data_IF_543347719093
#
_entry.id   IF_543347719093
#
_cell.length_a   1.000
_cell.length_b   1.000
_cell.length_c   1.000
_cell.angle_alpha   90.00
_cell.angle_beta   90.00
_cell.angle_gamma   90.00
#
_symmetry.space_group_name_H-M   'P 1'
#
loop_
_entity.id
_entity.type
_entity.pdbx_description
1 polymer ?
#
# COMPACT_ATOMS: atom_id res chain seq x y z
N UNK A 1 -38.14 -4.98 -1.82
CA UNK A 1 -37.75 -5.52 -2.62
C UNK A 1 -37.42 -4.05 -3.71
N UNK A 2 -35.98 -3.85 -2.84
CA UNK A 2 -34.77 -2.61 -3.67
C UNK A 2 -33.71 -3.72 -3.28
N UNK A 3 -33.12 -4.29 -4.22
CA UNK A 3 -32.05 -5.02 -4.32
C UNK A 3 -30.64 -3.72 -4.37
N UNK A 4 -29.87 -3.80 -3.52
CA UNK A 4 -28.04 -3.74 -3.33
C UNK A 4 -27.60 -2.75 -4.37
N UNK A 5 -28.22 -2.03 -5.27
CA UNK A 5 -27.72 -1.25 -6.56
C UNK A 5 -27.11 -0.06 -6.47
N UNK A 6 -27.48 0.66 -5.49
CA UNK A 6 -26.55 1.76 -4.74
C UNK A 6 -26.04 1.51 -4.62
N UNK A 7 -25.44 0.82 -3.41
CA UNK A 7 -24.15 0.52 -2.99
C UNK A 7 -23.06 0.12 -3.90
N UNK A 8 -23.22 -0.74 -5.15
CA UNK A 8 -22.48 -1.54 -5.88
C UNK A 8 -22.58 -0.71 -6.86
N UNK A 9 -22.80 0.67 -7.27
CA UNK A 9 -22.71 1.89 -7.96
C UNK A 9 -21.70 2.36 -7.16
N UNK A 10 -21.67 2.52 -6.08
CA UNK A 10 -20.78 3.64 -5.82
C UNK A 10 -19.18 2.93 -5.38
N UNK A 11 -19.34 1.79 -5.20
CA UNK A 11 -18.35 0.89 -5.25
C UNK A 11 -17.63 0.90 -6.35
N UNK A 12 -18.42 0.47 -7.32
CA UNK A 12 -17.71 0.55 -8.52
C UNK A 12 -17.16 1.80 -9.30
N UNK A 13 -17.96 2.65 -8.88
CA UNK A 13 -17.35 4.30 -9.11
C UNK A 13 -16.33 4.60 -8.40
N UNK A 14 -16.13 4.22 -7.05
CA UNK A 14 -14.75 4.74 -6.47
C UNK A 14 -13.98 3.68 -6.48
N UNK A 15 -14.15 2.60 -6.74
CA UNK A 15 -12.70 1.64 -7.13
C UNK A 15 -12.61 1.52 -8.94
N UNK A 16 -13.15 2.40 -9.37
CA UNK A 16 -13.39 2.70 -11.10
C UNK A 16 -12.58 2.75 -12.13
N UNK A 17 -10.72 2.68 -11.23
CA UNK A 17 -9.73 2.23 -12.27
C UNK A 17 -9.01 1.22 -11.99
N UNK A 18 -9.03 0.18 -10.80
CA UNK A 18 -8.30 -0.73 -10.40
C UNK A 18 -8.99 -2.18 -10.47
N UNK A 19 -10.31 -2.21 -11.39
CA UNK A 19 -11.20 -3.01 -10.89
C UNK A 19 -11.99 -3.12 -12.40
N UNK A 20 -11.32 -3.47 -13.21
CA UNK A 20 -12.11 -4.10 -14.53
C UNK A 20 -11.45 -5.61 -14.61
N UNK A 21 -11.85 -6.75 -13.59
CA UNK A 21 -11.67 -8.35 -14.16
C UNK A 21 -13.50 -9.02 -13.93
N UNK A 22 -13.54 -9.68 -14.60
CA UNK A 22 -14.81 -10.31 -15.32
C UNK A 22 -15.62 -11.46 -13.78
N UNK A 23 -16.89 -11.36 -13.96
CA UNK A 23 -17.04 -12.25 -12.47
C UNK A 23 -17.42 -13.36 -12.51
N UNK A 24 -16.10 -14.16 -13.44
CA UNK A 24 -16.44 -15.50 -13.76
C UNK A 24 -15.01 -16.75 -12.89
N UNK A 25 -14.19 -16.09 -12.20
CA UNK A 25 -13.10 -16.56 -12.26
C UNK A 25 -12.74 -16.18 -10.58
N UNK A 26 -13.43 -16.53 -9.51
CA UNK A 26 -13.57 -15.90 -8.48
C UNK A 26 -14.14 -17.92 -7.55
N UNK A 27 -13.68 -18.78 -8.58
CA UNK A 27 -13.00 -20.22 -7.70
C UNK A 27 -11.87 -20.44 -8.01
N UNK A 28 -11.26 -20.51 -6.47
CA UNK A 28 -10.04 -21.13 -6.02
C UNK A 28 -8.62 -19.99 -6.21
N UNK A 29 -7.90 -19.37 -5.40
CA UNK A 29 -6.47 -19.17 -5.34
C UNK A 29 -6.60 -17.80 -6.32
N UNK A 30 -7.11 -17.06 -6.49
CA UNK A 30 -6.57 -15.60 -7.23
C UNK A 30 -6.23 -15.44 -5.67
N UNK A 31 -4.30 -15.56 -6.07
CA UNK A 31 -3.29 -15.06 -4.90
C UNK A 31 -3.35 -13.26 -5.88
N UNK A 32 -4.05 -12.54 -5.42
CA UNK A 32 -3.85 -11.00 -6.08
C UNK A 32 -2.95 -10.67 -5.34
N UNK A 33 -1.62 -10.98 -6.80
CA UNK A 33 -0.33 -10.10 -6.40
C UNK A 33 -0.39 -8.32 -6.11
N UNK A 34 -0.42 -7.63 -4.92
CA UNK A 34 -0.58 -6.63 -5.00
C UNK A 34 0.76 -6.22 -5.47
N UNK A 35 0.84 -5.27 -6.46
CA UNK A 35 1.74 -4.78 -6.77
C UNK A 35 3.10 -4.39 -5.99
N UNK A 36 4.00 -5.35 -6.32
CA UNK A 36 5.12 -5.40 -4.96
C UNK A 36 4.92 -4.17 -3.84
N UNK A 37 4.93 -3.92 -3.11
CA UNK A 37 5.48 -3.34 -2.38
C UNK A 37 6.92 -3.26 -1.15
N UNK A 38 7.07 -4.29 -2.23
CA UNK A 38 8.51 -5.24 -1.95
C UNK A 38 9.84 -3.57 -2.42
N UNK A 39 10.49 -3.67 -1.39
CA UNK A 39 11.47 -2.38 -1.55
C UNK A 39 12.38 -2.98 -3.18
N UNK A 40 12.54 -2.23 -3.84
CA UNK A 40 13.22 -2.97 -5.39
C UNK A 40 14.70 -1.84 -4.95
N UNK A 41 15.48 -2.94 -5.64
CA UNK A 41 17.03 -3.01 -5.53
C UNK A 41 17.21 -1.33 -6.65
N UNK A 42 16.15 -1.16 -7.40
CA UNK A 42 16.37 0.21 -7.76
C UNK A 42 15.75 1.37 -7.27
N UNK A 43 15.35 1.46 -6.11
CA UNK A 43 14.85 2.04 -5.38
C UNK A 43 16.63 2.72 -4.83
N UNK A 44 16.83 1.82 -4.22
CA UNK A 44 18.10 1.54 -3.88
C UNK A 44 19.40 3.25 -4.67
N UNK A 45 19.56 2.11 -5.68
CA UNK A 45 19.93 3.36 -6.80
C UNK A 45 19.27 5.10 -7.05
N UNK A 46 18.30 4.95 -7.05
CA UNK A 46 17.82 6.39 -7.00
C UNK A 46 18.19 7.09 -5.82
N UNK A 47 18.01 6.72 -4.83
CA UNK A 47 18.10 7.35 -3.83
C UNK A 47 19.49 7.87 -3.77
N UNK A 48 20.60 6.83 -4.06
CA UNK A 48 21.84 6.69 -4.13
C UNK A 48 22.12 8.07 -4.64
N UNK A 49 22.12 7.94 -6.17
CA UNK A 49 22.26 8.66 -7.09
C UNK A 49 21.82 10.37 -7.00
N UNK A 50 20.51 10.46 -6.14
CA UNK A 50 19.68 11.77 -5.87
C UNK A 50 20.48 12.46 -4.45
N UNK A 51 21.03 11.04 -3.99
CA UNK A 51 21.95 11.99 -2.51
C UNK A 51 23.89 12.01 -2.81
N UNK A 52 23.72 12.09 -4.16
CA UNK A 52 25.10 12.72 -4.60
C UNK A 52 26.95 11.15 -4.46
N UNK A 53 26.06 10.25 -4.16
CA UNK A 53 26.36 9.23 -3.51
C UNK A 53 27.26 7.87 -4.46
N UNK A 54 28.36 8.04 -4.53
CA UNK A 54 28.87 6.75 -4.87
C UNK A 54 28.61 5.36 -4.38
N UNK A 55 28.61 4.20 -5.48
CA UNK A 55 27.82 2.83 -4.39
C UNK A 55 29.34 2.30 -3.42
N UNK A 56 30.35 2.74 -3.76
CA UNK A 56 31.70 2.68 -2.56
C UNK A 56 31.68 3.24 -1.37
N UNK A 57 30.67 4.84 -1.41
CA UNK A 57 30.81 5.48 -0.28
C UNK A 57 29.53 4.56 0.56
N UNK A 58 28.56 4.53 -0.09
CA UNK A 58 27.44 3.71 0.47
C UNK A 58 28.00 2.59 1.63
N UNK A 59 28.75 2.19 0.63
CA UNK A 59 29.30 0.44 1.36
C UNK A 59 30.30 0.52 2.18
N UNK A 60 31.12 1.76 2.05
CA UNK A 60 31.79 2.25 3.33
C UNK A 60 31.14 2.73 4.61
N UNK A 61 30.08 3.18 4.33
CA UNK A 61 29.04 3.98 5.42
C UNK A 61 28.68 2.69 6.47
N UNK A 62 27.63 2.09 5.07
CA UNK A 62 27.40 0.67 6.11
C UNK A 62 28.60 -0.76 6.05
N UNK A 63 29.15 -0.50 5.83
CA UNK A 63 30.59 -1.37 6.45
C UNK A 63 30.15 -2.78 6.00
N UNK A 64 29.32 -2.54 4.15
CA UNK A 64 29.77 -4.17 3.59
C UNK A 64 30.56 -3.91 2.12
N UNK A 65 30.54 -5.09 1.48
CA UNK A 65 31.32 -5.29 0.03
C UNK A 65 30.35 -4.23 -0.72
N UNK A 66 31.41 -3.34 -1.83
CA UNK A 66 30.36 -2.58 -2.79
C UNK A 66 30.45 -2.92 -3.89
N UNK A 67 30.65 -4.46 -4.01
CA UNK A 67 29.86 -5.25 -4.87
C UNK A 67 28.55 -6.04 -4.35
N UNK A 68 28.55 -6.10 -3.34
CA UNK A 68 26.85 -6.47 -2.48
C UNK A 68 25.87 -4.81 -3.11
N UNK A 69 26.37 -3.89 -2.45
CA UNK A 69 25.30 -2.99 -3.17
C UNK A 69 25.01 -2.78 -4.44
N UNK A 70 26.17 -3.28 -5.47
CA UNK A 70 25.89 -3.11 -6.81
C UNK A 70 24.78 -4.22 -7.12
N UNK A 71 25.16 -5.52 -6.14
CA UNK A 71 24.24 -6.76 -6.46
C UNK A 71 22.82 -6.63 -5.90
N UNK A 72 22.57 -5.39 -4.97
CA UNK A 72 21.50 -5.21 -4.42
C UNK A 72 20.67 -3.98 -5.60
N UNK A 73 21.16 -3.05 -5.69
CA UNK A 73 21.21 -2.44 -7.04
C UNK A 73 20.30 -2.64 -8.65
N UNK A 74 20.89 -3.85 -8.76
CA UNK A 74 20.54 -4.46 -9.80
C UNK A 74 19.78 -5.72 -9.59
N UNK A 75 18.99 -5.86 -8.58
CA UNK A 75 18.60 -6.83 -8.07
C UNK A 75 18.50 -8.50 -8.30
N UNK A 76 19.70 -8.72 -8.45
CA UNK A 76 20.88 -9.66 -7.98
C UNK A 76 20.85 -10.39 -6.97
N UNK A 77 20.30 -9.59 -6.03
CA UNK A 77 20.18 -9.68 -4.92
C UNK A 77 19.41 -9.24 -3.84
N UNK A 78 18.47 -9.89 -2.97
CA UNK A 78 17.34 -8.49 -2.24
C UNK A 78 18.30 -8.86 -0.98
N UNK A 79 17.80 -7.05 -0.30
CA UNK A 79 18.83 -6.63 0.82
C UNK A 79 17.23 -7.42 2.02
N UNK A 80 17.61 -7.90 3.43
CA UNK A 80 16.90 -8.11 4.08
C UNK A 80 16.29 -6.84 4.20
N UNK A 81 15.60 -6.64 5.14
CA UNK A 81 14.63 -5.26 5.51
C UNK A 81 15.84 -4.54 6.67
N UNK A 82 16.71 -5.28 7.31
CA UNK A 82 17.74 -4.21 8.31
C UNK A 82 18.80 -3.99 7.49
N UNK A 83 19.12 -4.53 6.53
CA UNK A 83 20.44 -3.92 5.70
C UNK A 83 20.05 -2.81 4.33
N UNK A 84 18.63 -3.42 4.13
CA UNK A 84 17.88 -1.95 3.51
C UNK A 84 17.73 -0.94 4.56
N UNK A 85 17.12 -1.08 5.60
CA UNK A 85 16.97 0.31 6.43
C UNK A 85 18.70 0.85 6.84
N UNK A 86 19.34 0.03 6.86
CA UNK A 86 21.05 0.80 7.15
C UNK A 86 21.63 1.15 5.99
N UNK A 87 21.07 0.75 4.93
CA UNK A 87 21.58 1.74 3.57
C UNK A 87 20.67 2.86 3.26
N UNK A 88 19.50 2.78 3.58
CA UNK A 88 18.30 3.91 3.25
C UNK A 88 19.43 5.40 4.43
N UNK A 89 19.36 4.62 5.51
CA UNK A 89 19.52 5.88 6.51
C UNK A 89 21.41 6.05 6.22
N UNK A 90 22.06 5.02 5.63
CA UNK A 90 23.71 5.77 5.56
C UNK A 90 23.85 6.73 3.78
N UNK A 91 22.87 6.47 3.42
CA UNK A 91 22.37 7.63 2.48
C UNK A 91 22.13 9.06 2.57
N UNK A 92 21.19 9.04 4.06
CA UNK A 92 20.93 10.29 4.92
C UNK A 92 19.23 9.99 4.60
N UNK A 93 18.44 8.96 4.61
CA UNK A 93 16.85 8.87 3.92
C UNK A 93 16.33 8.24 5.31
N UNK A 94 15.35 8.16 5.57
CA UNK A 94 14.28 7.63 6.61
C UNK A 94 13.28 6.60 6.06
N UNK A 95 13.15 4.92 7.08
CA UNK A 95 12.28 4.69 6.28
C UNK A 95 11.03 4.36 7.23
N UNK A 96 9.60 4.68 6.85
CA UNK A 96 8.56 4.82 7.27
C UNK A 96 7.31 3.50 6.79
N UNK A 97 6.80 3.11 7.62
CA UNK A 97 5.75 2.02 7.51
C UNK A 97 4.38 2.72 7.37
N UNK A 98 3.65 2.67 6.53
CA UNK A 98 2.48 2.55 6.91
C UNK A 98 1.50 1.64 6.72
N UNK A 99 0.65 1.60 8.03
CA UNK A 99 -0.15 0.42 7.94
C UNK A 99 -1.17 0.60 6.84
N UNK A 100 -1.14 -0.06 5.69
CA UNK A 100 -2.06 -0.37 4.70
C UNK A 100 -2.51 -1.81 4.84
N UNK A 101 -4.12 -1.62 5.66
CA UNK A 101 -5.27 -2.46 5.92
C UNK A 101 -5.46 -2.82 5.06
N UNK A 102 -5.33 -4.58 4.43
CA UNK A 102 -6.34 -5.05 3.24
C UNK A 102 -7.62 -4.42 2.85
N UNK A 103 -6.88 -4.02 1.49
CA UNK A 103 -7.93 -2.99 1.07
C UNK A 103 -9.46 -3.89 0.49
N UNK A 104 -9.38 -5.43 0.72
CA UNK A 104 -10.47 -6.38 0.46
C UNK A 104 -11.15 -6.44 1.96
N UNK A 105 -10.01 -6.68 3.05
CA UNK A 105 -10.86 -6.62 4.55
C UNK A 105 -11.62 -5.30 4.56
N UNK A 106 -11.05 -4.09 4.53
CA UNK A 106 -11.97 -2.58 5.05
C UNK A 106 -12.70 -3.03 3.86
N UNK A 107 -13.03 -2.59 2.64
CA UNK A 107 -14.47 -2.77 1.76
C UNK A 107 -14.98 -3.77 2.18
N UNK A 108 -15.15 -4.93 2.63
CA UNK A 108 -15.81 -6.23 3.11
C UNK A 108 -16.69 -5.41 4.76
N UNK A 109 -15.54 -5.18 5.50
CA UNK A 109 -16.29 -4.68 6.73
C UNK A 109 -16.70 -3.08 6.67
N UNK A 110 -16.44 -2.04 5.64
CA UNK A 110 -17.49 -1.29 5.04
C UNK A 110 -19.14 -1.43 4.72
N UNK A 111 -18.69 -2.23 3.76
CA UNK A 111 -20.07 -3.15 3.14
C UNK A 111 -21.08 -3.61 4.92
N UNK A 112 -20.41 -4.21 5.66
CA UNK A 112 -20.97 -4.94 6.74
C UNK A 112 -21.21 -3.47 7.00
N UNK A 113 -20.51 -2.21 7.78
CA UNK A 113 -21.13 -1.41 7.92
C UNK A 113 -22.59 -0.60 7.55
N UNK A 114 -22.31 -0.32 6.49
CA UNK A 114 -23.55 -0.19 5.58
C UNK A 114 -24.83 -0.75 6.25
N UNK A 115 -24.40 -2.05 5.75
CA UNK A 115 -25.82 -2.54 5.80
C UNK A 115 -26.38 -2.35 7.27
N UNK A 116 -25.66 -2.79 8.01
CA UNK A 116 -25.94 -2.29 9.59
C UNK A 116 -26.89 -1.13 9.47
N UNK A 117 -25.84 0.38 8.97
CA UNK A 117 -26.64 1.32 9.18
C UNK A 117 -27.98 1.49 8.55
N UNK A 118 -28.21 1.13 7.37
CA UNK A 118 -29.64 1.03 6.50
C UNK A 118 -30.49 0.27 7.76
N UNK A 119 -30.21 -0.52 8.08
CA UNK A 119 -30.97 -1.70 8.61
C UNK A 119 -31.60 -0.98 10.35
N UNK A 120 -30.51 0.43 10.90
CA UNK A 120 -31.26 0.96 12.21
C UNK A 120 -31.91 1.95 11.65
N UNK A 121 -33.16 1.61 12.49
CA UNK A 121 -33.95 3.41 12.32
C UNK A 121 -33.18 4.25 12.55
N UNK A 122 -32.95 5.11 11.46
CA UNK A 122 -32.30 6.66 11.55
C UNK A 122 -33.34 7.51 12.22
N UNK A 123 -33.18 7.89 13.68
CA UNK A 123 -33.95 8.95 14.19
C UNK A 123 -32.51 10.10 14.19
N UNK A 124 -32.78 11.42 13.06
CA UNK A 124 -32.24 12.55 13.23
C UNK A 124 -31.75 13.33 14.07
N UNK A 125 -30.92 13.25 14.72
CA UNK A 125 -30.92 13.90 16.42
C UNK A 125 -30.88 15.20 15.54
N UNK A 126 -31.91 16.05 16.23
CA UNK A 126 -32.76 17.83 15.88
C UNK A 126 -31.12 18.27 16.10
N UNK A 127 -30.76 18.97 14.86
CA UNK A 127 -29.57 19.71 14.69
C UNK A 127 -29.94 20.62 15.76
N UNK A 128 -29.76 21.19 16.84
CA UNK A 128 -29.67 22.38 17.87
C UNK A 128 -30.24 23.68 17.07
N UNK A 129 -31.38 23.89 17.20
CA UNK A 129 -32.08 25.37 16.32
C UNK A 129 -31.10 26.40 16.84
N UNK A 130 -29.92 26.95 15.61
CA UNK A 130 -29.28 28.01 16.15
C UNK A 130 -30.19 29.27 16.97
N UNK A 131 -29.98 29.29 18.09
CA UNK A 131 -31.14 30.45 18.97
C UNK A 131 -30.16 31.13 18.28
N UNK A 132 -30.40 32.33 17.86
CA UNK A 132 -29.68 33.77 17.17
C UNK A 132 -31.55 35.24 17.92
#
# INVERSE_FOLDING_TARGET
>A
MFRGSAVRLALETFLGRFAIWEERELSGNAHIQYPDVMFRGRTLRDLRVRAGLTQAEVARRVGIPSTVVSAYECERRQPSLEVAGRIVSAIGYEIRFDRVGDPWLLGHRLEQVLHLAEALPYQPRPLAEARW
#
